data_IF_247453487154
#
_entry.id   IF_247453487154
#
_cell.length_a   1.000
_cell.length_b   1.000
_cell.length_c   1.000
_cell.angle_alpha   90.00
_cell.angle_beta   90.00
_cell.angle_gamma   90.00
#
_symmetry.space_group_name_H-M   'P 1'
#
loop_
_entity.id
_entity.type
_entity.pdbx_description
1 polymer ?
#
# COMPACT_ATOMS: atom_id res chain seq x y z
N UNK A 1 -12.17 1.84 5.81
CA UNK A 1 -13.00 3.27 5.59
C UNK A 1 -12.11 3.55 4.69
N UNK A 2 -10.92 3.84 4.12
CA UNK A 2 -9.88 4.26 3.21
C UNK A 2 -10.71 3.37 1.78
N UNK A 3 -10.38 2.12 2.26
CA UNK A 3 -10.92 1.62 0.86
C UNK A 3 -11.68 1.15 0.70
N UNK A 4 -13.02 1.18 1.17
CA UNK A 4 -14.39 1.51 0.40
C UNK A 4 -14.57 2.43 0.51
N UNK A 5 -14.06 3.93 0.62
CA UNK A 5 -14.18 4.75 -0.03
C UNK A 5 -13.38 4.88 -1.65
N UNK A 6 -12.15 4.84 -1.77
CA UNK A 6 -11.91 4.52 -2.73
C UNK A 6 -12.23 3.74 -3.29
N UNK A 7 -12.49 2.37 -3.64
CA UNK A 7 -12.77 1.19 -4.64
C UNK A 7 -14.69 1.50 -4.56
N UNK A 8 -15.36 2.16 -3.96
CA UNK A 8 -16.66 2.12 -3.89
C UNK A 8 -17.57 0.79 -3.64
N UNK A 9 -16.76 0.76 -2.46
CA UNK A 9 -17.55 -0.30 -1.59
C UNK A 9 -18.43 0.28 -1.25
N UNK A 10 -19.72 0.33 -1.03
CA UNK A 10 -21.08 0.54 -0.06
C UNK A 10 -20.36 -0.43 1.36
N UNK A 11 -19.92 -0.16 2.30
CA UNK A 11 -19.85 -1.19 3.93
C UNK A 11 -20.04 0.16 4.24
N UNK A 12 -21.05 -0.69 5.85
CA UNK A 12 -21.82 0.25 7.08
C UNK A 12 -20.32 -0.64 7.57
N UNK A 13 -19.72 0.96 8.54
CA UNK A 13 -18.61 0.48 9.38
C UNK A 13 -18.84 1.56 10.79
N UNK A 14 -19.31 0.27 11.73
CA UNK A 14 -19.88 1.44 13.25
C UNK A 14 -18.15 0.61 14.11
N UNK A 15 -18.49 0.97 15.40
CA UNK A 15 -18.08 0.46 16.41
C UNK A 15 -18.58 0.48 17.58
N UNK A 16 -18.06 -0.44 18.55
CA UNK A 16 -18.27 -0.94 19.98
C UNK A 16 -17.93 0.08 20.93
N UNK A 17 -18.20 1.45 21.00
CA UNK A 17 -17.47 1.75 22.18
C UNK A 17 -17.26 0.84 23.67
N UNK A 18 -15.98 1.31 24.08
CA UNK A 18 -15.26 0.53 25.65
C UNK A 18 -14.73 1.50 26.54
N UNK A 19 -14.57 1.47 27.68
CA UNK A 19 -13.83 2.14 28.75
C UNK A 19 -13.60 0.98 29.90
N UNK A 20 -12.78 1.61 30.84
CA UNK A 20 -11.44 0.34 31.35
C UNK A 20 -12.40 -0.08 32.55
N UNK A 21 -13.86 0.25 32.67
CA UNK A 21 -14.74 -0.51 33.60
C UNK A 21 -14.85 -2.39 32.24
N UNK A 22 -15.71 -1.67 31.52
CA UNK A 22 -16.16 -2.85 30.19
C UNK A 22 -14.78 -3.71 30.18
N UNK A 23 -13.35 -3.41 29.82
CA UNK A 23 -12.48 -3.74 29.89
C UNK A 23 -12.03 -4.86 30.61
N UNK A 24 -12.09 -4.39 32.06
CA UNK A 24 -12.00 -5.44 33.56
C UNK A 24 -12.74 -6.10 33.74
N UNK A 25 -14.05 -5.65 33.81
CA UNK A 25 -14.94 -6.67 34.19
C UNK A 25 -15.13 -7.52 32.90
N UNK A 26 -14.74 -7.58 31.33
CA UNK A 26 -15.01 -8.68 30.76
C UNK A 26 -16.51 -8.01 29.77
N UNK A 27 -16.66 -7.63 30.28
CA UNK A 27 -18.16 -7.38 30.01
C UNK A 27 -18.28 -6.45 28.31
N UNK A 28 -17.22 -6.09 27.51
CA UNK A 28 -16.76 -5.55 26.12
C UNK A 28 -17.41 -6.82 25.51
N UNK A 29 -16.91 -8.16 25.79
CA UNK A 29 -17.01 -9.17 24.74
C UNK A 29 -18.85 -9.34 24.51
N UNK A 30 -19.40 -9.23 25.88
CA UNK A 30 -20.71 -9.49 26.03
C UNK A 30 -21.72 -8.26 25.21
N UNK A 31 -21.23 -6.92 25.13
CA UNK A 31 -21.87 -5.73 25.03
C UNK A 31 -20.84 -5.90 22.56
N UNK A 32 -20.29 -6.17 22.40
CA UNK A 32 -19.82 -6.85 21.05
C UNK A 32 -20.95 -8.02 20.87
N UNK A 33 -21.38 -8.80 21.25
CA UNK A 33 -22.23 -9.93 20.68
C UNK A 33 -23.43 -9.55 20.86
N UNK A 34 -24.34 -8.50 21.57
CA UNK A 34 -25.37 -7.97 21.90
C UNK A 34 -25.35 -6.68 20.35
N UNK A 35 -24.75 -6.25 20.59
CA UNK A 35 -23.99 -5.67 19.08
C UNK A 35 -24.54 -6.09 17.88
N UNK A 36 -23.86 -7.39 17.56
CA UNK A 36 -23.63 -8.55 16.99
C UNK A 36 -24.82 -8.89 16.41
N UNK A 37 -25.80 -9.18 17.24
CA UNK A 37 -26.99 -9.41 17.35
C UNK A 37 -27.99 -8.59 16.87
N UNK A 38 -28.12 -7.63 17.50
CA UNK A 38 -28.95 -6.30 16.75
C UNK A 38 -28.97 -6.30 15.46
N UNK A 39 -27.43 -6.24 15.05
CA UNK A 39 -26.79 -5.70 13.83
C UNK A 39 -27.47 -7.15 12.33
N UNK A 40 -27.71 -8.49 13.07
CA UNK A 40 -27.33 -9.45 12.29
C UNK A 40 -29.00 -9.50 11.59
N UNK A 41 -29.34 -8.49 10.69
CA UNK A 41 -30.40 -8.48 10.24
C UNK A 41 -30.36 -9.30 7.93
N UNK A 42 -30.80 -10.43 7.96
CA UNK A 42 -30.07 -10.53 6.70
C UNK A 42 -30.86 -9.88 5.22
N UNK A 43 -31.68 -9.05 5.60
CA UNK A 43 -32.25 -8.24 4.75
C UNK A 43 -31.07 -6.74 4.31
N UNK A 44 -30.34 -6.64 5.49
CA UNK A 44 -29.28 -5.34 5.46
C UNK A 44 -27.73 -5.87 5.43
N UNK A 45 -27.77 -6.84 5.76
CA UNK A 45 -26.40 -7.76 5.98
C UNK A 45 -26.19 -8.97 5.87
N UNK A 46 -25.32 -9.52 4.63
CA UNK A 46 -24.91 -10.89 4.46
C UNK A 46 -23.48 -11.30 5.21
N UNK A 47 -23.19 -10.66 5.54
CA UNK A 47 -22.01 -10.67 6.65
C UNK A 47 -21.18 -9.36 7.47
N UNK A 48 -21.07 -9.89 8.78
CA UNK A 48 -20.85 -8.79 9.66
C UNK A 48 -19.04 -9.22 9.98
N UNK A 49 -18.03 -8.28 9.68
CA UNK A 49 -16.75 -8.47 9.97
C UNK A 49 -16.37 -7.76 11.48
N UNK A 50 -16.03 -8.50 12.46
CA UNK A 50 -15.35 -7.56 13.56
C UNK A 50 -14.29 -7.30 13.50
N UNK A 51 -13.46 -6.64 14.20
CA UNK A 51 -11.78 -6.69 14.29
C UNK A 51 -11.98 -5.84 15.64
N UNK A 52 -10.67 -6.77 16.50
CA UNK A 52 -10.16 -6.43 17.31
C UNK A 52 -9.07 -5.57 17.02
N UNK A 53 -8.93 -4.15 17.61
CA UNK A 53 -7.54 -3.78 17.64
C UNK A 53 -6.59 -4.15 18.63
N UNK A 54 -5.69 -3.54 19.05
CA UNK A 54 -4.65 -3.58 19.95
C UNK A 54 -4.96 -3.46 21.63
N UNK A 55 -5.89 -3.33 22.04
CA UNK A 55 -6.77 -2.59 23.02
C UNK A 55 -7.82 -4.35 23.33
N UNK A 56 -8.88 -4.45 22.94
CA UNK A 56 -9.28 -5.84 22.98
C UNK A 56 -8.79 -6.81 22.73
N UNK A 57 -7.51 -7.18 22.02
CA UNK A 57 -6.63 -8.37 21.61
C UNK A 57 -5.99 -7.77 22.95
N UNK A 58 -5.25 -7.34 23.48
CA UNK A 58 -4.78 -7.40 24.69
C UNK A 58 -5.24 -7.60 25.97
N UNK A 59 -6.68 -7.68 26.13
CA UNK A 59 -7.44 -7.70 27.15
C UNK A 59 -7.93 -9.04 26.63
N UNK A 60 -7.59 -9.86 25.97
CA UNK A 60 -8.25 -10.94 25.27
C UNK A 60 -9.71 -11.25 25.12
N UNK A 61 -10.48 -10.26 24.52
CA UNK A 61 -11.75 -10.18 23.97
C UNK A 61 -11.70 -11.46 23.31
N UNK A 62 -12.70 -12.63 23.44
CA UNK A 62 -12.68 -14.22 22.87
C UNK A 62 -13.62 -13.56 21.45
N UNK A 63 -13.28 -13.21 20.52
CA UNK A 63 -13.87 -12.91 19.26
C UNK A 63 -14.62 -14.57 18.78
N UNK A 64 -13.76 -15.23 18.98
CA UNK A 64 -14.13 -17.07 18.19
C UNK A 64 -14.83 -17.81 18.79
N UNK A 65 -15.41 -17.33 20.18
CA UNK A 65 -16.99 -17.85 20.74
C UNK A 65 -18.27 -16.87 20.29
N UNK A 66 -17.92 -15.78 19.62
CA UNK A 66 -19.09 -15.44 18.78
C UNK A 66 -19.58 -16.48 17.85
N UNK A 67 -20.55 -16.81 17.58
CA UNK A 67 -21.80 -17.39 17.07
C UNK A 67 -21.02 -17.56 15.45
N UNK A 68 -20.70 -18.41 14.45
CA UNK A 68 -20.46 -18.42 13.09
C UNK A 68 -21.25 -18.04 12.32
N UNK A 69 -22.76 -17.75 12.75
CA UNK A 69 -24.11 -17.69 11.78
C UNK A 69 -25.05 -16.85 12.87
N UNK A 70 -25.86 -15.72 12.28
CA UNK A 70 -26.66 -15.22 13.09
C UNK A 70 -28.24 -14.67 12.32
N UNK A 71 -29.06 -15.29 12.36
CA UNK A 71 -29.92 -15.27 11.34
C UNK A 71 -30.08 -15.13 10.14
N UNK A 72 -29.05 -16.12 9.39
CA UNK A 72 -28.12 -16.40 8.09
C UNK A 72 -27.52 -15.21 7.55
N UNK A 73 -26.82 -13.95 9.06
CA UNK A 73 -25.67 -13.61 8.61
C UNK A 73 -24.72 -14.40 8.81
N UNK A 74 -23.15 -14.35 7.79
CA UNK A 74 -21.85 -14.54 8.47
C UNK A 74 -21.37 -13.43 9.61
N UNK A 75 -21.08 -14.22 10.66
CA UNK A 75 -19.30 -13.62 11.81
C UNK A 75 -18.66 -13.56 11.82
N UNK A 76 -17.64 -12.63 11.53
CA UNK A 76 -16.03 -13.02 11.15
C UNK A 76 -15.65 -12.24 12.02
N UNK A 77 -14.77 -12.94 13.28
CA UNK A 77 -14.28 -11.94 14.15
C UNK A 77 -12.49 -12.31 13.78
N UNK A 78 -11.93 -11.31 13.80
CA UNK A 78 -10.35 -11.00 13.31
C UNK A 78 -9.50 -10.05 13.99
N UNK A 79 -8.31 -10.84 15.01
CA UNK A 79 -7.57 -9.78 15.53
C UNK A 79 -6.65 -9.83 14.71
N UNK A 80 -6.55 -8.03 14.50
CA UNK A 80 -5.43 -6.98 13.81
C UNK A 80 -4.77 -6.00 14.79
N UNK A 81 -3.93 -6.44 15.85
CA UNK A 81 -3.41 -5.13 16.28
C UNK A 81 -1.81 -5.46 16.45
N UNK A 82 -1.79 -3.95 16.39
CA UNK A 82 -0.91 -3.28 15.69
C UNK A 82 0.23 -3.61 16.49
N UNK A 83 0.66 -4.28 17.40
CA UNK A 83 1.60 -5.14 18.06
C UNK A 83 1.76 -6.32 17.34
N UNK A 84 1.07 -6.73 16.73
CA UNK A 84 1.47 -8.19 15.87
C UNK A 84 1.42 -7.63 14.24
N UNK A 85 0.54 -6.60 13.86
CA UNK A 85 0.73 -6.38 12.67
C UNK A 85 1.07 -4.89 12.26
N UNK A 86 2.25 -4.95 12.48
CA UNK A 86 2.55 -3.14 12.50
C UNK A 86 2.85 -2.70 10.99
N UNK A 87 2.32 -3.32 10.29
CA UNK A 87 2.10 -2.58 9.49
C UNK A 87 0.88 -2.62 8.30
N UNK A 88 0.62 -1.49 7.26
CA UNK A 88 -0.83 -1.56 6.43
C UNK A 88 -0.72 -2.73 5.69
N UNK A 89 0.21 -3.33 4.57
CA UNK A 89 0.05 -4.67 4.34
C UNK A 89 -0.31 -5.78 4.92
N UNK A 90 0.50 -5.79 6.14
CA UNK A 90 0.55 -7.06 7.09
C UNK A 90 -0.96 -7.24 7.59
N UNK A 91 -1.68 -6.15 7.73
CA UNK A 91 -3.24 -5.58 8.73
C UNK A 91 -4.37 -6.27 7.80
N UNK A 92 -4.02 -5.44 5.98
CA UNK A 92 -4.74 -6.30 4.83
C UNK A 92 -4.75 -7.38 4.83
N UNK A 93 -3.36 -7.80 5.09
CA UNK A 93 -3.59 -9.69 4.34
C UNK A 93 -3.93 -10.31 5.82
N UNK A 94 -4.08 -9.95 6.88
CA UNK A 94 -5.02 -10.89 7.89
C UNK A 94 -6.34 -10.85 7.45
N UNK A 95 -6.42 -9.52 7.52
CA UNK A 95 -8.13 -9.53 7.43
C UNK A 95 -8.97 -10.51 6.02
N UNK A 96 -7.86 -10.03 4.46
CA UNK A 96 -7.83 -11.15 3.71
C UNK A 96 -7.72 -12.21 3.57
N UNK A 97 -7.26 -12.46 4.28
CA UNK A 97 -6.67 -14.43 4.93
C UNK A 97 -7.60 -15.04 5.64
N UNK A 98 -8.00 -14.07 6.75
CA UNK A 98 -9.21 -14.70 7.90
C UNK A 98 -10.55 -14.61 7.06
N UNK A 99 -10.68 -14.01 5.78
CA UNK A 99 -12.11 -14.12 5.21
C UNK A 99 -11.91 -14.63 3.99
N UNK A 100 -10.80 -15.80 3.80
CA UNK A 100 -10.83 -16.48 2.50
C UNK A 100 -10.45 -17.94 3.32
N UNK A 101 -10.35 -17.91 4.26
CA UNK A 101 -10.23 -19.01 4.99
C UNK A 101 -11.64 -19.54 5.88
N UNK A 102 -12.42 -18.79 6.38
CA UNK A 102 -13.98 -18.42 5.89
C UNK A 102 -14.53 -19.34 5.16
N UNK A 103 -14.21 -18.17 4.23
CA UNK A 103 -14.89 -18.53 2.72
C UNK A 103 -14.11 -19.75 2.07
N UNK A 104 -13.24 -20.96 2.54
CA UNK A 104 -12.90 -22.11 2.03
C UNK A 104 -13.27 -23.05 2.99
N UNK A 105 -13.69 -22.35 4.11
CA UNK A 105 -14.58 -23.58 4.90
C UNK A 105 -15.88 -23.30 4.46
N UNK A 106 -16.77 -22.68 3.95
CA UNK A 106 -18.08 -22.67 3.13
C UNK A 106 -18.13 -23.67 1.82
N UNK A 107 -17.01 -23.56 0.97
CA UNK A 107 -16.88 -24.08 0.10
C UNK A 107 -16.78 -25.54 0.83
N UNK A 108 -15.65 -26.02 1.26
CA UNK A 108 -15.92 -27.43 2.02
C UNK A 108 -16.82 -27.73 2.07
N UNK A 109 -18.01 -27.24 2.49
CA UNK A 109 -19.29 -27.84 3.71
C UNK A 109 -20.50 -27.94 2.31
N UNK A 110 -20.35 -27.20 1.03
CA UNK A 110 -21.00 -27.50 -0.04
C UNK A 110 -21.52 -26.57 -0.83
N UNK A 111 -22.38 -26.47 -1.71
CA UNK A 111 -22.67 -25.92 -2.92
C UNK A 111 -22.80 -24.26 -2.21
N UNK A 112 -21.87 -23.43 -3.02
CA UNK A 112 -21.84 -22.00 -2.73
C UNK A 112 -22.53 -20.90 -3.59
N UNK A 113 -23.09 -19.57 -3.32
CA UNK A 113 -23.62 -18.83 -4.30
C UNK A 113 -22.66 -18.53 -5.63
N UNK A 114 -22.81 -18.43 -6.82
CA UNK A 114 -22.23 -17.90 -7.62
C UNK A 114 -22.35 -16.58 -7.70
N UNK A 115 -20.74 -16.03 -8.38
CA UNK A 115 -20.52 -14.30 -8.27
C UNK A 115 -22.09 -13.59 -8.84
N UNK A 116 -21.71 -12.42 -9.20
CA UNK A 116 -23.23 -11.95 -9.43
C UNK A 116 -22.31 -11.41 -11.05
N UNK A 117 -21.39 -11.17 -11.00
CA UNK A 117 -20.61 -10.79 -12.26
C UNK A 117 -20.57 -12.43 -13.29
N UNK A 118 -20.52 -11.80 -14.61
CA UNK A 118 -20.78 -13.35 -15.42
C UNK A 118 -19.31 -13.72 -15.73
N UNK A 119 -19.51 -15.21 -15.44
CA UNK A 119 -17.62 -15.86 -16.00
C UNK A 119 -17.21 -15.36 -16.97
N UNK A 120 -15.99 -15.22 -17.13
CA UNK A 120 -15.22 -15.64 -18.51
C UNK A 120 -15.43 -16.81 -18.91
N UNK A 121 -15.56 -16.98 -20.32
CA UNK A 121 -15.72 -18.36 -21.06
C UNK A 121 -13.63 -18.79 -21.15
N UNK A 122 -13.01 -17.26 -20.82
CA UNK A 122 -11.43 -17.82 -20.77
C UNK A 122 -11.35 -18.09 -19.37
N UNK A 123 -10.26 -18.75 -18.84
CA UNK A 123 -9.56 -19.48 -17.74
C UNK A 123 -8.99 -17.80 -17.03
N UNK A 124 -9.18 -17.78 -15.93
CA UNK A 124 -9.41 -16.70 -14.69
C UNK A 124 -7.85 -16.72 -13.98
N UNK A 125 -7.32 -15.72 -14.21
CA UNK A 125 -6.26 -15.26 -12.86
C UNK A 125 -6.64 -14.56 -11.67
N UNK A 126 -6.81 -14.99 -10.70
CA UNK A 126 -7.48 -14.06 -9.29
C UNK A 126 -5.61 -13.34 -9.25
N UNK A 127 -6.45 -11.91 -8.99
CA UNK A 127 -5.31 -10.66 -8.72
C UNK A 127 -5.34 -10.68 -6.96
N UNK A 128 -4.05 -11.11 -6.89
CA UNK A 128 -3.98 -10.58 -4.76
C UNK A 128 -2.92 -10.00 -4.52
N UNK A 129 -4.03 -9.07 -3.77
CA UNK A 129 -3.07 -7.46 -2.99
C UNK A 129 -3.98 -6.55 -3.15
N UNK A 130 -4.09 -5.54 -2.11
CA UNK A 130 -4.83 -4.23 -2.75
C UNK A 130 -3.14 -3.32 -2.96
N UNK A 131 -3.38 -2.32 -3.80
CA UNK A 131 -2.06 -1.49 -4.06
C UNK A 131 -3.03 -0.18 -4.63
N UNK A 132 -3.07 0.95 -4.08
CA UNK A 132 -3.32 2.41 -4.34
C UNK A 132 -2.85 2.57 -5.14
N UNK A 133 -3.35 3.43 -6.79
CA UNK A 133 -5.08 3.36 -7.25
C UNK A 133 -4.59 1.68 -7.80
N UNK A 134 -4.92 0.60 -7.66
CA UNK A 134 -5.14 -1.01 -8.25
C UNK A 134 -6.11 -0.27 -9.87
N UNK A 135 -5.39 -0.83 -10.70
CA UNK A 135 -6.24 -1.02 -12.42
C UNK A 135 -6.26 -2.49 -12.56
N UNK A 136 -7.36 -3.33 -11.99
CA UNK A 136 -7.34 -4.68 -12.60
C UNK A 136 -7.91 -4.59 -13.63
N UNK A 137 -8.24 -3.62 -14.85
CA UNK A 137 -8.67 -3.60 -16.20
C UNK A 137 -7.44 -3.76 -16.63
N UNK A 138 -6.89 -2.29 -16.35
CA UNK A 138 -5.52 -2.54 -16.97
C UNK A 138 -4.58 -3.66 -17.16
N UNK A 139 -4.90 -4.36 -15.29
CA UNK A 139 -3.84 -5.44 -15.46
C UNK A 139 -3.99 -6.69 -16.14
N UNK A 140 -5.60 -7.01 -16.50
CA UNK A 140 -6.56 -7.70 -17.01
C UNK A 140 -6.31 -8.21 -18.36
N UNK A 141 -6.32 -6.54 -18.81
CA UNK A 141 -5.76 -6.80 -20.13
C UNK A 141 -4.59 -6.83 -20.96
N UNK A 142 -3.87 -7.31 -19.71
CA UNK A 142 -2.21 -7.81 -20.30
C UNK A 142 -2.47 -9.42 -20.57
N UNK A 143 -3.26 -9.82 -19.91
CA UNK A 143 -3.31 -10.98 -19.44
C UNK A 143 -4.56 -11.86 -21.21
N UNK A 144 -4.99 -10.71 -21.51
CA UNK A 144 -5.93 -11.26 -22.92
C UNK A 144 -5.13 -12.14 -24.16
N UNK A 145 -3.63 -11.65 -24.17
CA UNK A 145 -3.24 -11.67 -25.13
C UNK A 145 -2.29 -13.50 -25.06
N UNK A 146 -2.69 -14.14 -24.05
CA UNK A 146 -1.87 -15.04 -23.29
C UNK A 146 -3.80 -16.07 -23.26
N UNK A 147 -4.64 -15.67 -24.07
CA UNK A 147 -5.62 -16.24 -23.57
C UNK A 147 -6.56 -16.57 -22.17
N UNK A 148 -6.06 -15.72 -21.23
CA UNK A 148 -6.50 -15.40 -19.98
C UNK A 148 -7.58 -14.67 -20.00
N UNK A 149 -8.00 -14.33 -18.75
CA UNK A 149 -8.70 -12.82 -18.30
C UNK A 149 -8.49 -12.62 -16.51
N UNK A 150 -8.54 -11.58 -16.46
CA UNK A 150 -8.59 -11.35 -14.93
C UNK A 150 -10.00 -11.62 -14.57
N UNK A 151 -9.71 -12.28 -13.32
CA UNK A 151 -10.95 -12.97 -12.38
C UNK A 151 -11.25 -11.90 -11.23
N UNK A 152 -11.23 -12.03 -10.46
CA UNK A 152 -11.37 -11.60 -8.71
C UNK A 152 -10.30 -10.82 -8.51
N UNK A 153 -10.44 -9.79 -8.14
CA UNK A 153 -9.31 -8.89 -7.41
C UNK A 153 -9.68 -9.04 -5.87
N UNK A 154 -8.67 -9.47 -4.34
CA UNK A 154 -8.81 -10.08 -3.43
C UNK A 154 -7.86 -8.87 -3.08
N UNK A 155 -8.35 -7.89 -1.55
CA UNK A 155 -9.74 -7.99 -1.34
C UNK A 155 -10.91 -7.58 -2.11
N UNK A 156 -12.14 -8.42 -1.33
CA UNK A 156 -13.06 -8.56 -2.71
C UNK A 156 -14.15 -7.52 -2.08
N UNK A 157 -15.01 -7.01 -3.18
CA UNK A 157 -16.33 -6.46 -2.57
C UNK A 157 -17.23 -7.30 -1.83
N UNK A 158 -17.82 -8.08 -2.57
CA UNK A 158 -18.90 -8.77 -1.93
C UNK A 158 -18.57 -10.55 -1.61
N UNK A 159 -18.85 -10.68 -0.42
CA UNK A 159 -18.62 -12.22 0.05
C UNK A 159 -18.09 -13.04 -1.07
N UNK A 160 -19.56 -13.11 -1.92
CA UNK A 160 -19.68 -14.65 -3.10
C UNK A 160 -18.50 -14.30 -3.92
N UNK A 161 -17.52 -13.10 -4.05
CA UNK A 161 -16.66 -13.04 -4.68
C UNK A 161 -15.06 -13.79 -4.46
N UNK A 162 -15.38 -13.85 -2.89
CA UNK A 162 -14.43 -15.08 -2.19
C UNK A 162 -14.35 -16.14 -2.86
N UNK A 163 -15.63 -16.84 -3.01
CA UNK A 163 -15.86 -17.93 -3.33
C UNK A 163 -15.13 -18.34 -5.09
N UNK A 164 -15.37 -17.32 -5.65
CA UNK A 164 -14.80 -16.59 -7.09
C UNK A 164 -13.52 -16.69 -6.84
N UNK A 165 -12.94 -16.25 -5.78
CA UNK A 165 -11.12 -16.22 -5.91
C UNK A 165 -10.83 -17.43 -6.20
N UNK A 166 -11.39 -18.52 -5.29
CA UNK A 166 -10.72 -19.73 -5.60
C UNK A 166 -11.34 -20.64 -6.88
N UNK A 167 -12.00 -20.37 -7.54
CA UNK A 167 -12.44 -20.77 -8.99
C UNK A 167 -11.20 -20.28 -10.05
N UNK A 168 -10.39 -20.42 -10.18
CA UNK A 168 -8.94 -19.67 -10.89
C UNK A 168 -7.98 -20.88 -11.39
N UNK A 169 -7.38 -20.48 -12.44
CA UNK A 169 -6.40 -21.01 -12.90
C UNK A 169 -4.91 -21.09 -12.05
N UNK A 170 -4.68 -19.56 -11.67
CA UNK A 170 -3.76 -19.76 -10.83
C UNK A 170 -4.16 -18.19 -10.09
N UNK A 171 -3.38 -17.68 -8.86
CA UNK A 171 -3.43 -16.84 -8.59
C UNK A 171 -2.33 -15.33 -8.42
N UNK A 172 -2.34 -14.64 -8.85
CA UNK A 172 -1.45 -13.83 -9.56
C UNK A 172 -0.98 -12.82 -8.45
N UNK A 173 0.23 -12.76 -7.67
CA UNK A 173 0.13 -11.38 -6.46
C UNK A 173 0.72 -10.03 -7.35
N UNK A 174 -0.28 -9.01 -6.77
CA UNK A 174 0.24 -7.22 -7.33
C UNK A 174 0.30 -6.85 -6.00
N UNK A 175 0.76 -7.36 -4.83
CA UNK A 175 1.71 -7.24 -3.59
C UNK A 175 2.46 -8.46 -3.06
N UNK A 176 3.89 -7.71 -2.73
CA UNK A 176 4.51 -8.84 -2.68
C UNK A 176 4.43 -9.43 -0.95
N UNK A 177 3.70 -9.03 -0.16
CA UNK A 177 3.51 -8.99 1.74
C UNK A 177 2.36 -9.35 1.94
N UNK A 178 1.12 -10.41 1.11
CA UNK A 178 0.56 -10.90 1.30
C UNK A 178 0.35 -12.24 1.37
N UNK A 179 0.96 -12.75 2.29
CA UNK A 179 1.55 -14.03 2.98
C UNK A 179 0.20 -14.79 3.42
N UNK A 180 0.07 -14.42 4.57
CA UNK A 180 -1.67 -15.16 5.18
C UNK A 180 -2.59 -15.33 3.90
N UNK A 181 -2.65 -14.93 2.86
CA UNK A 181 -4.09 -15.22 1.95
C UNK A 181 -3.00 -15.60 1.11
N UNK A 182 -2.13 -15.65 0.52
CA UNK A 182 -1.18 -16.57 -0.24
C UNK A 182 -1.73 -18.33 0.27
N UNK A 183 -1.12 -18.09 1.80
CA UNK A 183 -1.60 -19.66 2.49
C UNK A 183 -2.91 -20.66 2.29
N UNK A 184 -3.81 -19.31 2.29
CA UNK A 184 -4.83 -19.85 2.25
C UNK A 184 -5.13 -20.50 1.32
N UNK A 185 -4.70 -19.91 -0.40
CA UNK A 185 -4.82 -20.01 -1.80
C UNK A 185 -3.89 -21.81 -1.65
N UNK A 186 -3.02 -21.94 -1.26
CA UNK A 186 -2.02 -22.62 -1.48
C UNK A 186 -2.19 -23.78 -0.48
N UNK A 187 -3.32 -23.57 0.45
CA UNK A 187 -4.03 -24.76 1.44
C UNK A 187 -4.99 -25.31 0.07
N UNK A 188 -5.30 -24.41 -0.61
CA UNK A 188 -6.58 -25.15 -1.46
C UNK A 188 -6.29 -25.22 -3.10
N UNK A 189 -4.93 -25.99 -2.58
CA UNK A 189 -4.52 -26.31 -4.21
C UNK A 189 -4.06 -25.67 -4.98
N UNK A 190 -4.29 -24.31 -4.74
CA UNK A 190 -3.85 -23.31 -6.01
C UNK A 190 -2.70 -22.86 -6.03
N UNK A 191 -2.00 -22.55 -7.19
CA UNK A 191 -0.62 -22.27 -7.36
C UNK A 191 -1.21 -20.32 -7.15
N UNK A 192 0.46 -19.80 -6.89
CA UNK A 192 0.44 -18.37 -6.90
C UNK A 192 1.93 -17.77 -7.08
N UNK A 193 1.49 -17.01 -8.33
CA UNK A 193 2.92 -16.19 -8.37
C UNK A 193 3.19 -15.00 -8.37
N UNK A 194 4.00 -14.59 -8.09
CA UNK A 194 4.52 -13.04 -7.47
C UNK A 194 5.72 -12.69 -8.26
N UNK A 195 5.88 -11.11 -8.18
CA UNK A 195 5.87 -10.86 -7.24
C UNK A 195 4.61 -9.27 -7.95
N UNK A 196 4.92 -8.69 -8.63
CA UNK A 196 3.70 -7.64 -9.04
C UNK A 196 4.24 -6.85 -10.62
N UNK A 197 3.46 -7.00 -11.53
CA UNK A 197 3.44 -6.38 -13.10
C UNK A 197 4.13 -4.92 -12.78
N UNK A 198 5.31 -4.18 -12.39
CA UNK A 198 5.54 -3.20 -11.79
C UNK A 198 7.12 -3.00 -12.98
N UNK A 199 7.25 -1.72 -13.50
CA UNK A 199 8.33 -1.55 -14.70
C UNK A 199 8.31 -2.59 -15.95
N UNK A 200 9.70 -2.61 -16.31
CA UNK A 200 10.14 -3.08 -17.76
C UNK A 200 9.87 -5.32 -17.24
N UNK A 201 11.08 -4.95 -16.39
CA UNK A 201 11.16 -6.10 -16.43
C UNK A 201 10.53 -7.04 -15.62
N UNK A 202 10.13 -6.68 -14.91
CA UNK A 202 8.97 -6.52 -13.12
C UNK A 202 7.23 -7.83 -13.99
N UNK A 203 6.88 -6.68 -15.13
CA UNK A 203 6.12 -6.88 -16.01
C UNK A 203 5.97 -8.20 -17.07
N UNK A 204 7.21 -8.25 -17.40
CA UNK A 204 7.73 -9.23 -18.64
C UNK A 204 8.10 -10.78 -17.33
N UNK A 205 8.33 -10.22 -16.58
CA UNK A 205 8.40 -11.70 -15.29
C UNK A 205 7.39 -12.02 -14.87
N UNK A 206 6.58 -11.19 -14.74
CA UNK A 206 5.21 -11.39 -13.97
C UNK A 206 4.00 -12.09 -14.90
N UNK A 207 3.83 -12.14 -16.05
CA UNK A 207 3.85 -12.16 -17.50
C UNK A 207 3.78 -13.84 -17.85
N UNK A 208 5.46 -14.27 -17.51
CA UNK A 208 6.45 -15.46 -17.59
C UNK A 208 5.67 -16.52 -16.69
N UNK A 209 5.98 -16.20 -15.22
CA UNK A 209 5.59 -16.79 -14.22
C UNK A 209 3.95 -16.88 -14.44
N UNK A 210 2.98 -16.32 -15.04
CA UNK A 210 1.45 -16.88 -15.21
C UNK A 210 1.79 -17.29 -16.37
N UNK A 211 2.06 -17.27 -17.42
CA UNK A 211 2.34 -18.28 -18.88
C UNK A 211 2.85 -19.90 -18.24
N UNK A 212 3.88 -19.78 -16.74
CA UNK A 212 4.24 -21.51 -16.84
C UNK A 212 2.81 -21.51 -16.06
N UNK A 213 2.67 -21.10 -14.78
CA UNK A 213 1.33 -21.47 -13.87
C UNK A 213 0.67 -22.11 -14.46
N UNK A 214 0.04 -21.30 -15.60
CA UNK A 214 -1.12 -21.31 -16.64
C UNK A 214 -0.94 -22.69 -17.96
N UNK A 215 0.14 -23.02 -17.74
CA UNK A 215 0.86 -23.95 -19.15
C UNK A 215 0.65 -23.51 -20.69
N UNK A 216 0.59 -22.17 -20.43
CA UNK A 216 0.41 -21.38 -21.63
C UNK A 216 1.69 -21.45 -22.81
N UNK A 217 1.04 -21.74 -23.88
CA UNK A 217 2.72 -21.84 -24.77
C UNK A 217 3.38 -20.66 -25.26
N UNK A 218 4.78 -20.77 -25.12
CA UNK A 218 5.78 -19.62 -24.78
C UNK A 218 5.48 -18.47 -25.77
N UNK A 219 4.96 -18.61 -27.09
CA UNK A 219 5.02 -17.97 -28.35
C UNK A 219 3.76 -16.94 -27.83
N UNK A 220 3.00 -17.41 -27.25
CA UNK A 220 1.81 -16.82 -26.73
C UNK A 220 2.11 -16.04 -25.62
N UNK A 221 2.79 -16.07 -24.25
CA UNK A 221 3.84 -15.29 -23.81
C UNK A 221 4.23 -14.30 -24.40
N UNK A 222 5.40 -14.77 -25.26
CA UNK A 222 6.21 -13.47 -26.30
C UNK A 222 5.41 -12.49 -26.85
N UNK A 223 3.79 -12.85 -27.54
CA UNK A 223 3.02 -12.23 -28.09
C UNK A 223 2.34 -11.55 -27.14
N UNK A 224 1.99 -11.44 -25.96
CA UNK A 224 1.79 -10.65 -24.86
C UNK A 224 3.03 -9.46 -24.35
N UNK A 225 3.64 -10.17 -24.06
CA UNK A 225 5.15 -9.17 -24.22
C UNK A 225 5.95 -8.02 -24.88
N UNK A 226 5.62 -8.88 -25.92
CA UNK A 226 5.52 -8.13 -27.44
C UNK A 226 4.70 -7.34 -27.58
N UNK A 227 3.46 -6.97 -27.21
CA UNK A 227 2.53 -6.32 -27.41
C UNK A 227 2.02 -5.19 -26.41
N UNK A 228 3.18 -5.38 -25.10
CA UNK A 228 2.78 -4.80 -23.57
C UNK A 228 4.44 -3.94 -23.47
N UNK A 229 5.32 -4.51 -23.36
CA UNK A 229 6.57 -4.02 -23.20
C UNK A 229 6.81 -2.85 -23.79
N UNK A 230 6.90 -2.53 -24.86
CA UNK A 230 7.21 -1.26 -25.81
C UNK A 230 6.65 -0.02 -25.14
N UNK A 231 5.07 -0.20 -24.44
CA UNK A 231 4.61 0.84 -24.37
C UNK A 231 5.33 1.22 -22.57
N UNK A 232 6.00 0.18 -21.69
CA UNK A 232 6.09 0.79 -20.59
C UNK A 232 7.76 1.18 -20.82
N UNK A 233 8.32 0.79 -21.73
CA UNK A 233 9.75 1.25 -22.02
C UNK A 233 9.52 2.90 -22.39
N UNK A 234 8.65 3.19 -23.58
CA UNK A 234 8.76 4.38 -23.88
C UNK A 234 7.73 5.33 -22.72
N UNK A 235 6.90 4.60 -22.16
CA UNK A 235 6.34 5.20 -21.11
C UNK A 235 7.65 5.78 -19.96
N UNK A 236 8.82 4.96 -19.68
CA UNK A 236 9.88 5.19 -18.68
C UNK A 236 10.88 5.91 -19.53
N UNK A 237 11.22 6.09 -20.57
CA UNK A 237 11.89 6.79 -21.33
C UNK A 237 11.41 8.65 -22.00
N UNK A 238 10.35 8.61 -21.81
CA UNK A 238 9.45 10.06 -22.09
C UNK A 238 9.58 10.92 -21.14
N UNK A 239 10.09 10.73 -19.83
CA UNK A 239 10.45 11.53 -18.41
C UNK A 239 11.21 10.95 -17.81
N UNK A 240 12.55 10.74 -18.49
CA UNK A 240 13.58 10.33 -17.23
C UNK A 240 13.92 11.14 -15.66
N UNK A 241 14.12 10.26 -15.07
CA UNK A 241 14.35 10.80 -13.73
C UNK A 241 15.73 11.15 -13.67
N UNK A 242 16.38 11.74 -12.77
CA UNK A 242 17.75 11.98 -12.49
C UNK A 242 17.53 12.48 -11.54
N UNK A 243 18.87 11.90 -10.51
CA UNK A 243 18.92 12.37 -9.21
C UNK A 243 19.33 11.23 -8.44
N UNK A 244 19.62 11.44 -7.00
CA UNK A 244 19.77 10.64 -6.13
C UNK A 244 18.43 9.78 -5.25
N UNK A 245 18.12 9.48 -4.58
CA UNK A 245 16.44 9.25 -4.56
C UNK A 245 16.27 7.93 -3.45
N UNK A 246 16.45 8.82 -1.96
CA UNK A 246 16.22 7.06 -0.92
C UNK A 246 14.31 6.85 -0.68
N UNK A 247 14.24 5.82 -0.77
CA UNK A 247 12.53 5.86 -0.38
C UNK A 247 12.92 4.74 1.04
N UNK A 248 11.66 4.77 1.53
CA UNK A 248 11.01 4.58 2.66
C UNK A 248 9.94 4.17 3.21
N UNK A 249 8.90 3.13 3.92
CA UNK A 249 7.84 3.14 3.97
C UNK A 249 7.56 1.81 4.74
N UNK A 250 6.46 2.13 4.89
CA UNK A 250 5.17 0.72 6.05
C UNK A 250 4.13 0.04 4.69
N UNK A 251 3.81 0.91 3.45
CA UNK A 251 3.01 0.34 2.36
C UNK A 251 3.01 -1.18 1.81
N UNK A 252 4.51 -1.69 1.41
CA UNK A 252 4.62 -2.68 1.33
C UNK A 252 4.92 -2.52 -0.30
N UNK A 253 4.52 -1.38 -1.00
CA UNK A 253 5.28 -0.93 -2.20
C UNK A 253 7.02 0.04 -2.70
N UNK A 254 7.24 -0.34 -1.43
CA UNK A 254 8.45 0.55 -1.53
C UNK A 254 9.50 0.08 -2.58
N UNK A 255 9.87 -1.22 -2.77
CA UNK A 255 10.61 -2.17 -3.14
C UNK A 255 10.19 -2.07 -4.87
N UNK A 256 8.72 -1.64 -5.48
CA UNK A 256 8.29 -2.01 -6.60
C UNK A 256 8.41 0.02 -7.13
N UNK A 257 8.15 0.71 -6.06
CA UNK A 257 8.12 2.31 -6.42
C UNK A 257 9.96 2.44 -6.48
N UNK A 258 10.80 1.56 -5.83
CA UNK A 258 11.99 1.66 -6.51
C UNK A 258 12.38 1.13 -7.74
N UNK A 259 11.80 0.32 -8.10
CA UNK A 259 12.02 -0.39 -9.82
C UNK A 259 12.08 0.45 -10.69
N UNK A 260 10.58 1.33 -10.29
CA UNK A 260 10.33 2.37 -11.21
C UNK A 260 11.41 3.61 -11.33
N UNK A 261 11.52 4.25 -10.45
CA UNK A 261 12.78 4.82 -10.32
C UNK A 261 14.07 4.56 -10.62
N UNK A 262 14.37 3.37 -10.85
CA UNK A 262 15.75 2.57 -11.49
C UNK A 262 15.58 2.84 -12.92
N UNK A 263 14.84 2.20 -13.15
CA UNK A 263 14.07 1.89 -14.79
C UNK A 263 13.36 3.42 -15.21
N UNK A 264 13.41 4.14 -14.81
CA UNK A 264 13.21 6.00 -14.96
C UNK A 264 14.96 6.24 -15.12
N UNK A 265 15.70 5.83 -14.47
CA UNK A 265 17.20 6.25 -14.60
C UNK A 265 17.61 6.69 -13.35
N UNK A 266 17.18 6.92 -12.30
CA UNK A 266 16.93 7.46 -10.79
C UNK A 266 17.90 6.37 -10.24
N UNK A 267 19.03 6.92 -9.45
CA UNK A 267 19.77 6.41 -8.22
C UNK A 267 19.55 6.05 -7.38
N UNK A 268 18.97 5.14 -6.74
CA UNK A 268 18.40 4.50 -5.83
C UNK A 268 19.69 4.00 -4.31
N UNK A 269 20.28 4.47 -3.99
CA UNK A 269 21.09 4.06 -2.80
C UNK A 269 20.10 3.01 -1.25
N UNK A 270 19.07 3.23 -1.35
CA UNK A 270 19.01 2.93 -0.10
C UNK A 270 17.05 2.91 -0.67
N UNK A 271 16.29 1.76 -0.23
CA UNK A 271 15.20 1.00 0.17
C UNK A 271 14.65 0.77 1.36
N UNK A 272 14.25 1.18 2.31
CA UNK A 272 13.42 0.69 4.10
C UNK A 272 12.08 0.38 3.85
N UNK A 273 11.67 -0.83 4.03
CA UNK A 273 10.28 -1.06 4.57
C UNK A 273 9.87 -1.61 5.53
N UNK A 274 9.01 -1.54 6.31
CA UNK A 274 8.75 -1.99 7.71
C UNK A 274 7.93 -3.29 7.51
N UNK A 275 8.25 -3.59 6.25
CA UNK A 275 7.08 -5.43 6.12
C UNK A 275 8.57 -5.91 6.28
N UNK A 276 8.22 -7.83 6.25
CA UNK A 276 9.22 -8.76 6.23
C UNK A 276 9.55 -9.17 5.00
N UNK A 277 11.20 -9.86 5.10
CA UNK A 277 11.21 -10.46 3.54
C UNK A 277 10.01 -11.39 3.52
N UNK A 278 9.91 -11.71 2.45
CA UNK A 278 8.74 -12.64 1.93
C UNK A 278 9.57 -13.16 0.43
N UNK A 279 8.96 -14.58 0.22
CA UNK A 279 9.86 -14.96 -1.06
C UNK A 279 9.20 -14.38 -2.49
N UNK A 280 7.88 -13.71 -2.17
CA UNK A 280 7.29 -13.13 -3.33
C UNK A 280 7.71 -11.89 -3.36
N UNK A 281 8.69 -11.03 -2.38
CA UNK A 281 9.69 -10.10 -2.65
C UNK A 281 10.94 -9.99 -3.33
N UNK A 282 11.36 -11.24 -2.82
CA UNK A 282 12.80 -11.92 -2.99
C UNK A 282 12.66 -11.71 -4.72
N UNK A 283 12.37 -11.76 -5.74
CA UNK A 283 12.71 -11.30 -7.31
C UNK A 283 12.95 -9.95 -7.40
N UNK A 284 12.33 -8.88 -6.37
CA UNK A 284 12.37 -7.47 -6.59
C UNK A 284 13.55 -6.94 -5.79
N UNK A 285 13.92 -7.99 -4.78
CA UNK A 285 14.55 -7.62 -3.81
C UNK A 285 16.78 -7.67 -4.68
N UNK A 286 16.14 -9.02 -5.43
CA UNK A 286 17.82 -9.63 -6.26
C UNK A 286 18.23 -8.77 -7.28
N UNK A 287 16.66 -8.02 -7.92
CA UNK A 287 16.91 -7.31 -8.99
C UNK A 287 17.28 -5.77 -8.73
N UNK A 288 17.30 -5.26 -7.52
CA UNK A 288 17.48 -3.88 -7.16
C UNK A 288 19.04 -4.30 -6.46
N UNK A 289 18.99 -5.22 -5.99
CA UNK A 289 20.17 -5.63 -4.98
C UNK A 289 21.53 -5.71 -6.38
N UNK A 290 21.15 -6.45 -7.22
CA UNK A 290 22.01 -6.67 -8.92
C UNK A 290 22.43 -4.69 -9.43
N UNK A 291 21.54 -4.29 -9.02
CA UNK A 291 21.56 -2.46 -9.58
C UNK A 291 22.25 -1.82 -8.45
N UNK A 292 22.75 -2.08 -7.31
CA UNK A 292 23.98 -1.12 -5.75
C UNK A 292 22.74 -1.29 -4.94
N UNK A 293 21.27 -1.17 -5.57
CA UNK A 293 20.53 -0.89 -4.19
C UNK A 293 20.26 -1.47 -2.95
N UNK A 294 20.81 -1.22 -1.69
CA UNK A 294 20.55 -1.45 -0.35
C UNK A 294 19.20 -1.87 0.24
N UNK A 295 18.46 -2.98 0.36
CA UNK A 295 17.74 -2.80 1.06
C UNK A 295 17.46 -3.27 2.63
N UNK A 296 16.46 -2.55 3.49
CA UNK A 296 16.44 -2.73 4.73
C UNK A 296 14.60 -3.00 4.97
N UNK A 297 14.49 -4.67 5.14
CA UNK A 297 13.58 -5.13 5.45
C UNK A 297 12.93 -5.14 7.09
N UNK A 298 11.98 -5.00 7.50
CA UNK A 298 11.67 -4.50 9.05
C UNK A 298 12.45 -2.69 9.74
N UNK A 299 12.60 -2.16 8.44
CA UNK A 299 13.12 -1.13 8.40
C UNK A 299 13.03 0.18 9.99
N UNK A 300 13.49 0.20 10.60
CA UNK A 300 13.26 1.31 11.97
C UNK A 300 13.04 2.65 11.16
N UNK A 301 12.81 3.24 11.73
CA UNK A 301 12.68 5.31 11.62
C UNK A 301 13.94 5.58 11.83
N UNK A 302 14.90 5.02 12.33
CA UNK A 302 16.24 5.77 12.81
C UNK A 302 17.09 5.42 11.83
N UNK A 303 16.92 4.12 11.28
CA UNK A 303 17.39 3.74 10.40
C UNK A 303 17.48 4.37 9.29
N UNK A 304 16.25 4.42 8.83
CA UNK A 304 15.49 5.49 7.37
C UNK A 304 16.16 7.06 7.54
N UNK A 305 15.91 7.50 8.54
CA UNK A 305 16.82 8.93 8.84
C UNK A 305 18.32 8.82 8.86
N UNK A 306 18.86 7.68 9.21
CA UNK A 306 20.56 7.48 9.08
C UNK A 306 20.43 7.39 7.69
N UNK A 307 20.06 6.85 6.78
CA UNK A 307 20.26 6.29 5.24
C UNK A 307 20.12 7.95 4.59
N UNK A 308 18.98 8.24 4.89
CA UNK A 308 19.05 10.09 4.53
C UNK A 308 20.16 11.06 4.67
N UNK A 309 20.71 11.02 6.24
CA UNK A 309 21.60 11.28 6.45
C UNK A 309 22.76 10.68 5.55
N UNK A 310 23.43 9.80 5.58
CA UNK A 310 24.32 8.86 4.65
C UNK A 310 24.59 8.92 3.27
N UNK A 311 23.46 9.38 3.01
CA UNK A 311 23.52 8.90 1.35
C UNK A 311 23.09 10.41 0.83
N UNK A 312 22.61 11.16 1.41
CA UNK A 312 22.20 12.95 1.24
C UNK A 312 21.67 12.92 -0.25
N UNK A 313 20.40 12.44 -0.61
CA UNK A 313 19.86 12.52 -1.57
C UNK A 313 19.24 13.64 -2.39
N UNK A 314 18.92 13.71 -3.39
CA UNK A 314 18.55 15.19 -4.47
C UNK A 314 17.13 15.11 -3.98
N UNK A 315 16.66 13.79 -3.38
CA UNK A 315 14.89 13.64 -2.69
C UNK A 315 14.71 12.37 -2.04
N UNK A 316 14.08 12.30 -0.75
CA UNK A 316 13.93 11.65 -0.17
C UNK A 316 12.49 11.20 -0.38
N UNK A 317 11.99 10.05 -0.52
CA UNK A 317 10.69 10.06 -0.18
C UNK A 317 10.39 8.93 0.85
N UNK A 318 9.38 9.00 2.03
CA UNK A 318 9.51 8.39 2.93
C UNK A 318 8.31 8.36 3.80
N UNK A 319 8.21 8.42 5.51
CA UNK A 319 7.24 8.60 6.14
C UNK A 319 7.31 10.22 6.92
N UNK A 320 6.38 11.08 7.45
CA UNK A 320 6.38 11.69 7.94
C UNK A 320 7.72 12.38 8.73
N UNK A 321 8.41 11.36 9.85
CA UNK A 321 9.41 11.84 10.40
C UNK A 321 10.31 12.18 9.44
N UNK A 322 10.75 10.79 8.21
CA UNK A 322 11.56 11.05 7.53
C UNK A 322 11.62 12.12 6.31
N UNK A 323 10.36 12.73 6.05
CA UNK A 323 10.19 14.09 4.94
C UNK A 323 10.42 15.37 6.21
N UNK A 324 10.06 15.39 7.33
CA UNK A 324 10.67 16.30 8.40
C UNK A 324 11.66 16.37 8.22
N UNK A 325 12.85 15.26 8.80
CA UNK A 325 14.13 15.21 8.94
C UNK A 325 14.76 15.84 7.57
N UNK A 326 14.58 14.92 6.17
CA UNK A 326 15.06 15.73 4.93
C UNK A 326 14.86 17.04 4.67
N UNK A 327 13.81 17.66 5.57
CA UNK A 327 13.63 19.08 4.99
C UNK A 327 14.03 19.42 6.18
N UNK A 328 14.70 19.38 7.31
CA UNK A 328 15.43 19.93 8.21
C UNK A 328 16.79 20.31 7.67
N UNK A 329 17.53 19.32 6.67
CA UNK A 329 18.43 19.36 6.24
C UNK A 329 18.67 19.92 4.31
N UNK A 330 17.47 21.10 4.14
CA UNK A 330 17.34 21.23 3.18
C UNK A 330 17.15 20.07 1.63
N UNK A 331 16.66 19.20 1.82
CA UNK A 331 16.40 18.09 1.07
C UNK A 331 15.04 18.07 0.74
N UNK A 332 14.73 18.04 -0.41
CA UNK A 332 12.81 17.98 -1.42
C UNK A 332 12.43 16.53 -0.51
N UNK A 333 11.54 16.67 -0.12
CA UNK A 333 10.96 15.05 -0.14
C UNK A 333 9.58 14.99 -0.35
N UNK A 334 8.86 13.88 -0.42
CA UNK A 334 7.90 13.32 -0.44
C UNK A 334 7.18 12.66 0.58
N UNK A 335 5.83 12.51 1.08
CA UNK A 335 5.48 11.53 1.77
C UNK A 335 5.12 10.33 0.63
N UNK A 336 5.57 8.87 1.17
CA UNK A 336 5.23 8.01 0.41
C UNK A 336 3.92 7.69 0.35
N UNK A 337 2.87 7.65 1.16
CA UNK A 337 1.17 7.24 1.08
C UNK A 337 1.20 7.95 -0.04
N UNK A 338 1.15 9.23 0.24
CA UNK A 338 0.31 10.51 -0.80
C UNK A 338 0.65 9.82 -2.37
N UNK A 339 2.19 9.57 -2.47
CA UNK A 339 2.92 9.73 -3.55
C UNK A 339 2.03 8.44 -4.64
N UNK A 340 2.18 7.11 -4.10
CA UNK A 340 1.22 6.43 -4.28
C UNK A 340 -0.22 6.23 -4.43
N UNK A 341 -0.73 6.92 -3.28
CA UNK A 341 -2.36 7.03 -3.22
C UNK A 341 -3.45 7.69 -4.65
N UNK A 342 -2.90 8.16 -5.60
CA UNK A 342 -3.36 8.71 -6.26
C UNK A 342 -2.46 8.35 -7.72
N UNK A 343 -1.67 7.50 -7.91
CA UNK A 343 -0.64 7.16 -9.31
C UNK A 343 -1.08 5.83 -9.22
N UNK A 344 -1.13 5.05 -10.67
CA UNK A 344 -1.14 3.77 -10.67
C UNK A 344 0.35 3.69 -10.99
N UNK A 345 0.87 1.86 -10.51
CA UNK A 345 1.66 1.39 -10.26
C UNK A 345 1.97 0.63 -11.78
N UNK A 346 1.34 -0.01 -11.76
CA UNK A 346 1.17 -1.47 -12.55
C UNK A 346 1.12 -0.86 -14.26
N UNK A 347 1.85 -1.68 -14.90
CA UNK A 347 1.70 -2.01 -16.22
C UNK A 347 2.38 -1.05 -16.87
N UNK A 348 1.52 -0.25 -18.23
CA UNK A 348 1.86 0.79 -19.10
C UNK A 348 1.58 1.96 -18.43
N UNK A 349 0.22 2.20 -17.72
CA UNK A 349 -0.51 2.91 -17.32
C UNK A 349 0.54 3.64 -15.84
N UNK A 350 1.34 2.70 -15.49
CA UNK A 350 1.98 2.75 -14.26
C UNK A 350 3.42 3.25 -14.21
N UNK A 351 3.82 3.02 -15.68
CA UNK A 351 5.30 3.08 -16.15
C UNK A 351 5.86 4.77 -15.95
N UNK A 352 4.85 5.49 -16.27
CA UNK A 352 5.32 6.91 -16.35
C UNK A 352 4.74 7.72 -15.23
N UNK A 353 3.68 7.00 -14.01
CA UNK A 353 2.92 7.72 -13.35
C UNK A 353 3.90 8.86 -12.32
N UNK A 354 5.04 8.23 -11.77
CA UNK A 354 6.07 8.88 -10.80
C UNK A 354 6.86 10.00 -11.55
N UNK A 355 6.90 9.87 -12.71
CA UNK A 355 8.18 10.50 -13.10
C UNK A 355 7.66 12.85 -13.22
N UNK A 356 6.42 13.15 -13.31
CA UNK A 356 5.77 14.21 -13.18
C UNK A 356 6.39 14.86 -12.08
N UNK A 357 5.70 14.16 -10.75
CA UNK A 357 5.54 14.52 -9.30
C UNK A 357 7.49 14.61 -9.16
N UNK A 358 8.33 13.20 -9.27
CA UNK A 358 9.02 13.12 -9.11
C UNK A 358 10.25 14.10 -9.27
N UNK A 359 9.95 14.34 -10.85
CA UNK A 359 11.16 15.54 -11.68
C UNK A 359 10.28 17.07 -11.20
N UNK A 360 9.00 17.16 -10.58
CA UNK A 360 8.42 18.45 -9.99
C UNK A 360 9.39 19.09 -8.56
N UNK A 361 9.84 17.41 -7.78
CA UNK A 361 10.02 18.00 -6.50
C UNK A 361 11.49 18.17 -6.56
N UNK A 362 12.34 17.24 -7.83
CA UNK A 362 13.93 17.18 -7.96
C UNK A 362 14.14 19.17 -8.06
N UNK A 363 13.14 19.64 -9.16
CA UNK A 363 13.37 20.47 -9.74
C UNK A 363 13.21 22.03 -8.66
N UNK A 364 12.46 21.50 -7.52
CA UNK A 364 12.33 22.63 -6.61
C UNK A 364 13.36 22.98 -5.42
N UNK A 365 14.65 22.24 -5.77
CA UNK A 365 15.73 22.29 -4.83
C UNK A 365 15.91 23.41 -4.55
N UNK A 366 16.24 25.15 -5.56
CA UNK A 366 16.47 25.84 -5.24
C UNK A 366 15.42 26.58 -4.46
N UNK A 367 13.94 26.47 -4.74
CA UNK A 367 13.15 27.01 -3.92
C UNK A 367 13.38 26.89 -2.35
N UNK A 368 13.58 24.96 -1.82
CA UNK A 368 14.04 24.75 -0.86
C UNK A 368 15.01 25.52 0.17
N UNK A 369 16.27 25.54 -1.17
CA UNK A 369 17.63 26.17 -0.73
C UNK A 369 16.77 27.84 -0.11
N UNK A 370 16.63 28.28 -0.38
CA UNK A 370 16.04 30.07 -0.41
C UNK A 370 14.91 29.79 0.82
N UNK A 371 14.35 28.90 1.08
CA UNK A 371 13.40 28.77 2.29
C UNK A 371 13.73 28.29 3.30
N UNK A 372 15.35 27.75 3.58
CA UNK A 372 15.84 27.05 4.33
C UNK A 372 16.71 28.11 4.76
N UNK A 373 17.28 28.81 3.76
CA UNK A 373 17.78 30.06 4.51
C UNK A 373 17.28 31.37 5.13
N UNK A 374 16.17 31.45 4.80
CA UNK A 374 15.21 31.99 5.09
C UNK A 374 15.03 31.52 6.67
N UNK A 375 14.68 30.47 7.17
CA UNK A 375 14.30 30.24 8.21
C UNK A 375 15.57 29.55 9.32
N UNK A 376 17.06 29.78 8.67
CA UNK A 376 18.58 29.18 8.82
C UNK A 376 17.96 30.26 10.96
N UNK A 377 18.23 29.32 11.65
CA UNK A 377 18.40 29.24 13.48
C UNK A 377 16.99 29.76 13.89
N UNK A 378 15.69 29.34 13.09
CA UNK A 378 14.64 29.11 13.61
C UNK A 378 14.44 27.70 14.48
N UNK A 379 14.13 27.92 15.65
CA UNK A 379 14.21 26.56 16.16
C UNK A 379 15.26 25.97 16.84
N UNK A 380 16.11 26.85 16.87
CA UNK A 380 17.79 26.18 17.56
C UNK A 380 17.66 26.96 19.12
N UNK A 381 17.72 26.49 19.74
CA UNK A 381 17.34 26.15 21.19
C UNK A 381 16.33 25.13 21.66
N UNK A 382 15.37 25.18 20.90
CA UNK A 382 14.70 24.22 21.10
C UNK A 382 14.61 22.79 21.06
N UNK A 383 16.37 22.31 20.97
CA UNK A 383 16.75 20.72 20.96
C UNK A 383 16.37 20.22 22.08
N UNK A 384 15.44 20.62 23.10
CA UNK A 384 14.98 20.01 24.20
C UNK A 384 12.77 19.48 23.93
N UNK A 385 12.85 19.92 22.77
CA UNK A 385 11.57 20.21 22.43
C UNK A 385 10.83 20.59 23.24
N UNK A 386 9.40 20.36 22.98
CA UNK A 386 8.15 21.28 23.23
C UNK A 386 7.69 21.16 24.55
N UNK A 387 8.41 20.62 25.44
CA UNK A 387 8.55 20.36 27.25
C UNK A 387 9.78 21.92 27.32
N UNK A 388 10.26 22.66 26.73
CA UNK A 388 10.55 24.18 27.77
C UNK A 388 9.74 24.66 27.83
N UNK A 389 9.93 25.08 29.31
CA UNK A 389 8.96 26.20 29.92
C UNK A 389 8.92 27.53 29.48
N UNK A 390 9.89 27.90 28.76
CA UNK A 390 10.09 29.39 28.29
C UNK A 390 10.11 29.02 26.77
N UNK A 391 9.23 29.80 26.06
CA UNK A 391 9.95 30.03 24.22
C UNK A 391 11.36 30.71 24.18
N UNK A 392 12.06 30.21 23.53
CA UNK A 392 12.68 31.06 22.83
C UNK A 392 12.63 31.73 22.35
N UNK A 393 12.11 33.68 22.18
CA UNK A 393 11.94 34.44 21.76
C UNK A 393 13.42 34.22 20.71
N UNK A 394 12.88 34.82 19.36
CA UNK A 394 13.81 35.28 18.28
C UNK A 394 13.40 36.30 17.28
N UNK A 395 13.71 37.60 17.59
CA UNK A 395 13.92 38.54 17.15
C UNK A 395 14.12 38.56 16.00
N UNK A 396 15.16 38.25 15.29
CA UNK A 396 15.83 38.54 13.89
C UNK A 396 14.88 37.80 13.14
N UNK A 397 14.03 36.46 13.81
CA UNK A 397 13.44 35.67 12.62
C UNK A 397 11.82 36.78 12.58
N UNK A 398 11.29 37.53 13.48
CA UNK A 398 9.58 38.41 13.64
C UNK A 398 10.23 39.68 12.69
N UNK A 399 11.29 39.81 12.32
CA UNK A 399 12.02 41.10 11.74
C UNK A 399 12.23 40.49 10.05
N UNK A 400 13.23 39.37 9.89
CA UNK A 400 12.71 38.59 8.80
C UNK A 400 11.43 38.57 8.21
N UNK A 401 10.51 38.26 8.95
CA UNK A 401 9.13 37.89 8.51
C UNK A 401 8.27 39.20 8.17
N UNK A 402 8.54 39.98 9.16
CA UNK A 402 7.55 41.29 8.77
C UNK A 402 8.48 42.52 7.88
N UNK A 403 9.80 42.34 7.14
CA UNK A 403 10.37 42.55 6.07
C UNK A 403 9.54 41.87 4.85
N UNK A 404 9.23 40.86 4.91
CA UNK A 404 8.81 39.73 4.13
C UNK A 404 7.57 40.30 3.70
N UNK A 405 7.06 40.15 5.07
CA UNK A 405 5.42 40.72 4.59
C UNK A 405 4.82 41.75 3.89
N UNK A 406 6.00 42.93 4.41
CA UNK A 406 6.21 44.86 3.87
C UNK A 406 6.46 44.41 2.55
N UNK A 407 7.60 44.04 1.94
CA UNK A 407 7.83 43.76 0.85
C UNK A 407 6.86 42.81 0.03
N UNK A 408 6.00 41.90 0.05
CA UNK A 408 4.87 40.86 -0.05
C UNK A 408 3.50 42.14 -1.19
N UNK A 409 3.22 42.87 0.35
CA UNK A 409 1.87 44.13 0.50
C UNK A 409 2.16 45.43 -0.60
N UNK A 410 3.36 45.47 -0.65
CA UNK A 410 3.86 46.97 -1.64
C UNK A 410 4.05 45.89 -3.25
N UNK A 411 4.34 44.74 -3.25
CA UNK A 411 4.13 44.19 -4.81
C UNK A 411 2.58 44.01 -5.01
N UNK A 412 2.10 43.43 -4.04
CA UNK A 412 0.40 43.59 -4.34
C UNK A 412 -0.04 45.34 -4.66
N UNK A 413 0.30 45.67 -4.35
CA UNK A 413 -0.09 47.47 -4.16
C UNK A 413 0.55 48.13 -5.81
N UNK A 414 1.45 47.47 -5.79
CA UNK A 414 2.17 47.94 -7.24
C UNK A 414 1.70 47.05 -8.94
N UNK A 415 0.90 45.64 -8.08
CA UNK A 415 0.03 45.14 -9.47
C UNK A 415 -1.37 45.60 -9.49
N UNK A 416 -1.55 46.11 -8.70
CA UNK A 416 -3.19 46.54 -8.09
C UNK A 416 -3.43 48.23 -8.81
N UNK A 417 -2.30 48.50 -9.43
CA UNK A 417 -1.94 50.18 -10.20
C UNK A 417 -1.88 50.09 -11.62
#
# INVERSE_FOLDING_TARGET
>A
TFTSHFYGARRTVGYVPFNSETLVTGKLFEDIRDAVFAMAKPEDYDTIVITNLCVPTASGVPLQLLPKEINGVRIVGIDVPGFGVPTHAEAKDVLAGAMLKYAAGEIRQGPVAAPRSPRSSLPTVTLLGEMFPADPVGIGRMLEPMGLAAGVTVPTREWRELFAAFDCATVATIHPFYTASIREFQSAGRSVVGSAPVGYDGTADWLAAIGQACGIAADKVAAAQNQILPAIRAALAAKPIKGRITVSGYEGSELLVARLLVESGAEVPYVGTACPRTPWSDPDRAWLESRGVTIQYRASLEQDIAAVLDHRPDLAIGTTPVVQKAKSLSIPALYFTNLISARPLMGPAGAGSLAQVINAALGNKARFDRMSAFFEGVGDGFASGIWQDTPVDRPEFRKKYQGMMAARAKAEEAIGT
#
